data_IF_615023681592
#
_entry.id   IF_615023681592
#
_cell.length_a   1.000
_cell.length_b   1.000
_cell.length_c   1.000
_cell.angle_alpha   90.00
_cell.angle_beta   90.00
_cell.angle_gamma   90.00
#
_symmetry.space_group_name_H-M   'P 1'
#
loop_
_entity.id
_entity.type
_entity.pdbx_description
1 polymer ?
#
# COMPACT_ATOMS: atom_id res chain seq x y z
N UNK A 1 -19.69 9.11 11.73
CA UNK A 1 -18.21 8.76 11.45
C UNK A 1 -17.17 9.23 11.79
N UNK A 2 -15.91 8.82 11.83
CA UNK A 2 -14.83 10.27 12.19
C UNK A 2 -13.95 10.38 11.02
N UNK A 3 -12.29 10.33 10.49
CA UNK A 3 -11.83 10.80 9.68
C UNK A 3 -11.52 9.25 8.98
N UNK A 4 -11.37 9.25 8.17
CA UNK A 4 -10.41 8.12 7.18
C UNK A 4 -9.22 8.54 7.23
N UNK A 5 -8.00 8.11 7.36
CA UNK A 5 -6.75 8.14 6.97
C UNK A 5 -6.42 7.29 6.06
N UNK A 6 -5.82 7.61 4.97
CA UNK A 6 -5.16 6.79 3.80
C UNK A 6 -3.76 7.29 3.55
N UNK A 7 -2.74 6.20 4.14
CA UNK A 7 -1.62 6.23 4.16
C UNK A 7 -0.95 5.65 3.15
N UNK A 8 0.27 6.22 2.72
CA UNK A 8 1.16 5.52 1.85
C UNK A 8 2.82 5.84 1.73
N UNK A 9 3.36 5.59 0.81
CA UNK A 9 4.86 5.73 0.73
C UNK A 9 5.71 6.49 1.47
N UNK A 10 4.99 7.70 1.91
CA UNK A 10 5.86 9.22 2.55
C UNK A 10 5.56 8.77 3.82
N UNK A 11 4.59 7.76 4.11
CA UNK A 11 4.64 7.26 5.70
C UNK A 11 5.14 6.24 6.26
N UNK A 12 5.34 5.55 5.09
CA UNK A 12 6.51 4.16 5.51
C UNK A 12 7.07 3.84 4.36
N UNK A 13 8.45 3.38 4.27
CA UNK A 13 9.44 2.89 2.83
C UNK A 13 8.73 1.43 2.52
N UNK A 14 7.26 1.15 3.16
CA UNK A 14 7.01 0.03 2.33
C UNK A 14 5.99 -0.26 1.32
N UNK A 15 5.09 0.71 1.18
CA UNK A 15 4.10 1.49 0.01
C UNK A 15 4.80 1.51 -1.77
N UNK A 16 6.26 1.84 -1.42
CA UNK A 16 7.26 2.04 -2.59
C UNK A 16 8.17 0.49 -3.11
N UNK A 17 8.19 -0.73 -2.14
CA UNK A 17 8.21 -1.82 -2.37
C UNK A 17 7.78 -2.29 -4.18
N UNK A 18 6.91 -1.92 -4.57
CA UNK A 18 6.35 -2.25 -5.56
C UNK A 18 7.66 -1.54 -7.12
N UNK A 19 7.69 -0.91 -6.76
CA UNK A 19 8.77 0.13 -7.83
C UNK A 19 10.07 0.36 -7.24
N UNK A 20 10.76 -0.10 -5.99
CA UNK A 20 12.09 -0.07 -5.65
C UNK A 20 13.25 -0.92 -6.08
N UNK A 21 14.18 -0.60 -7.11
CA UNK A 21 15.06 -1.31 -7.39
C UNK A 21 16.00 -1.74 -6.46
N UNK A 22 16.13 -0.78 -4.96
CA UNK A 22 16.71 -1.15 -4.14
C UNK A 22 16.45 -2.12 -3.31
N UNK A 23 14.75 -1.99 -3.19
CA UNK A 23 14.71 -3.37 -2.71
C UNK A 23 15.14 -5.09 -2.55
N UNK A 24 15.37 -4.83 -4.29
CA UNK A 24 16.11 -6.32 -5.03
C UNK A 24 17.35 -6.41 -3.85
N UNK A 25 18.06 -5.56 -4.00
CA UNK A 25 19.40 -5.14 -3.48
C UNK A 25 19.80 -5.29 -1.88
N UNK A 26 18.09 -4.72 -1.14
CA UNK A 26 18.12 -5.27 0.25
C UNK A 26 18.13 -6.58 0.37
N UNK A 27 17.43 -7.29 -0.19
CA UNK A 27 16.72 -8.22 -0.01
C UNK A 27 17.81 -9.63 -0.58
N UNK A 28 18.52 -9.16 -1.28
CA UNK A 28 19.61 -10.19 -2.05
C UNK A 28 20.35 -11.08 -0.62
N UNK A 29 21.09 -10.20 0.60
CA UNK A 29 22.02 -10.68 1.46
C UNK A 29 20.94 -11.88 2.50
N UNK A 30 19.72 -11.39 1.96
CA UNK A 30 18.88 -12.76 2.78
C UNK A 30 18.58 -13.63 2.44
N UNK A 31 19.43 -14.21 0.97
CA UNK A 31 18.67 -15.50 0.17
C UNK A 31 19.59 -16.31 0.29
N UNK A 32 19.22 -17.71 0.48
CA UNK A 32 20.03 -18.68 -0.13
C UNK A 32 20.81 -18.93 -1.38
N UNK A 33 22.05 -18.82 -1.30
CA UNK A 33 22.63 -18.93 -2.44
C UNK A 33 23.34 -20.20 -2.61
N UNK A 34 22.69 -20.62 -4.47
CA UNK A 34 22.68 -21.71 -4.54
C UNK A 34 23.88 -22.48 -5.46
N UNK A 35 24.56 -23.24 -5.38
CA UNK A 35 25.82 -23.88 -5.88
C UNK A 35 24.84 -23.75 -7.52
N UNK A 36 25.98 -23.04 -8.49
CA UNK A 36 26.24 -22.93 -10.13
C UNK A 36 26.17 -24.63 -10.58
N UNK A 37 25.34 -25.49 -11.01
CA UNK A 37 26.10 -27.02 -12.03
C UNK A 37 27.02 -26.73 -13.15
N UNK A 38 27.86 -25.02 -13.77
CA UNK A 38 29.21 -25.14 -14.47
C UNK A 38 30.15 -24.77 -13.41
N UNK A 39 30.08 -24.88 -11.87
CA UNK A 39 31.37 -24.81 -11.26
C UNK A 39 31.33 -22.91 -10.83
N UNK A 40 30.70 -22.53 -11.55
CA UNK A 40 30.69 -21.10 -10.88
C UNK A 40 30.48 -20.72 -9.35
N UNK A 41 30.30 -19.49 -8.68
CA UNK A 41 30.42 -19.28 -7.76
C UNK A 41 28.42 -19.21 -7.17
N UNK A 42 28.49 -19.33 -5.70
CA UNK A 42 26.98 -19.69 -5.68
C UNK A 42 25.97 -18.20 -5.81
N UNK A 43 25.30 -18.30 -6.65
CA UNK A 43 24.08 -17.52 -6.49
C UNK A 43 23.19 -17.48 -6.13
N UNK A 44 22.49 -16.07 -5.72
CA UNK A 44 21.11 -16.09 -4.96
C UNK A 44 19.73 -16.23 -6.41
N UNK A 45 18.68 -16.68 -6.27
CA UNK A 45 17.20 -16.29 -7.36
C UNK A 45 17.48 -14.67 -7.85
N UNK A 46 17.88 -13.39 -6.69
CA UNK A 46 17.60 -12.47 -7.52
C UNK A 46 19.15 -12.65 -8.80
N UNK A 47 20.25 -12.78 -8.30
CA UNK A 47 21.47 -12.66 -9.20
C UNK A 47 20.85 -13.42 -10.15
N UNK A 48 20.69 -14.58 -10.22
CA UNK A 48 20.16 -15.68 -11.36
C UNK A 48 19.24 -14.95 -12.33
N UNK A 49 17.65 -14.44 -11.42
CA UNK A 49 17.16 -14.28 -12.53
C UNK A 49 17.17 -12.57 -13.44
N UNK A 50 17.75 -11.80 -12.68
CA UNK A 50 18.47 -11.08 -13.21
C UNK A 50 19.46 -11.04 -14.57
N UNK A 51 20.13 -11.78 -14.32
CA UNK A 51 20.82 -12.51 -15.74
C UNK A 51 20.51 -13.06 -16.39
N UNK A 52 19.32 -13.98 -16.53
CA UNK A 52 18.78 -14.52 -17.75
C UNK A 52 17.63 -13.68 -17.94
N UNK A 53 17.41 -12.76 -17.27
CA UNK A 53 15.71 -12.03 -18.17
C UNK A 53 16.01 -10.81 -18.12
N UNK A 54 16.84 -9.95 -17.40
CA UNK A 54 16.58 -8.77 -17.07
C UNK A 54 18.11 -8.15 -17.45
N UNK A 55 18.96 -8.94 -18.75
CA UNK A 55 20.32 -8.15 -18.88
C UNK A 55 20.25 -7.32 -19.41
N UNK A 56 21.12 -6.19 -19.62
CA UNK A 56 20.68 -4.97 -19.83
C UNK A 56 20.03 -4.31 -19.64
N UNK A 57 18.77 -4.19 -18.21
CA UNK A 57 17.91 -3.23 -18.17
C UNK A 57 18.32 -2.94 -16.27
N UNK A 58 18.62 -1.33 -16.77
CA UNK A 58 19.34 -0.80 -15.01
C UNK A 58 18.19 -0.57 -14.56
N UNK A 59 18.04 -1.26 -13.53
CA UNK A 59 17.17 -0.92 -12.12
C UNK A 59 15.33 -1.87 -12.07
N UNK A 60 15.51 -2.83 -12.03
CA UNK A 60 14.76 -3.43 -12.18
C UNK A 60 13.64 -3.59 -10.72
N UNK A 61 12.57 -3.07 -10.77
CA UNK A 61 11.47 -3.07 -9.54
C UNK A 61 11.31 -4.23 -9.34
N UNK A 62 11.06 -4.18 -7.87
CA UNK A 62 11.12 -5.66 -7.18
C UNK A 62 9.44 -6.26 -7.97
N UNK A 63 8.76 -5.66 -8.25
CA UNK A 63 7.19 -5.80 -8.53
C UNK A 63 7.15 -6.53 -10.23
N UNK A 64 7.84 -5.83 -10.74
CA UNK A 64 8.81 -6.85 -12.26
C UNK A 64 9.18 -7.99 -12.02
N UNK A 65 10.30 -8.08 -11.05
CA UNK A 65 10.72 -9.20 -10.40
C UNK A 65 9.53 -10.54 -10.06
N UNK A 66 9.13 -10.20 -9.06
CA UNK A 66 8.48 -11.05 -8.50
C UNK A 66 7.02 -11.33 -9.31
N UNK A 67 6.65 -10.51 -10.85
CA UNK A 67 5.75 -10.77 -11.54
C UNK A 67 6.56 -11.95 -12.33
N UNK A 68 7.59 -11.57 -12.99
CA UNK A 68 8.37 -12.62 -13.61
C UNK A 68 8.43 -14.16 -13.13
N UNK A 69 9.24 -13.98 -11.90
CA UNK A 69 9.44 -15.23 -11.16
C UNK A 69 7.69 -15.80 -11.10
N UNK A 70 6.64 -15.54 -10.87
CA UNK A 70 5.22 -16.02 -10.43
C UNK A 70 4.97 -16.18 -11.82
N UNK A 71 5.21 -15.79 -13.20
CA UNK A 71 5.18 -16.23 -14.70
C UNK A 71 6.06 -17.69 -14.73
N UNK A 72 7.29 -17.72 -14.12
CA UNK A 72 8.31 -18.80 -14.62
C UNK A 72 7.67 -20.22 -13.65
N UNK A 73 6.88 -20.03 -12.67
CA UNK A 73 6.51 -20.90 -12.18
C UNK A 73 5.46 -21.67 -13.03
N UNK A 74 4.50 -21.07 -13.70
CA UNK A 74 3.43 -21.87 -14.12
C UNK A 74 4.13 -22.78 -16.07
N UNK A 75 5.63 -22.25 -15.89
CA UNK A 75 6.19 -22.95 -16.92
C UNK A 75 6.51 -24.74 -16.52
N UNK A 76 6.77 -24.77 -15.22
CA UNK A 76 7.10 -26.35 -14.53
C UNK A 76 5.81 -26.53 -14.72
N UNK A 77 4.81 -26.66 -14.76
CA UNK A 77 3.07 -27.16 -14.77
C UNK A 77 3.53 -28.05 -16.59
N UNK A 78 4.50 -27.70 -17.61
CA UNK A 78 4.53 -27.96 -18.65
C UNK A 78 5.85 -28.63 -18.66
N UNK A 79 6.23 -28.84 -18.21
CA UNK A 79 8.03 -29.66 -17.93
C UNK A 79 7.99 -30.31 -16.80
N UNK A 80 7.66 -31.95 -17.62
CA UNK A 80 8.14 -33.57 -16.49
C UNK A 80 7.82 -33.56 -14.84
N UNK A 81 6.83 -33.17 -14.14
CA UNK A 81 7.20 -34.28 -12.33
C UNK A 81 7.65 -33.63 -11.78
N UNK A 82 8.94 -32.69 -11.56
CA UNK A 82 9.87 -32.19 -11.17
C UNK A 82 9.44 -30.98 -10.22
N UNK A 83 10.16 -31.55 -9.13
CA UNK A 83 9.95 -29.99 -7.81
C UNK A 83 10.00 -28.41 -9.07
N UNK A 84 8.58 -27.91 -8.83
CA UNK A 84 8.90 -26.33 -9.40
C UNK A 84 9.92 -25.50 -8.37
N UNK A 85 11.32 -25.44 -8.87
CA UNK A 85 12.31 -24.98 -8.14
C UNK A 85 11.45 -23.27 -8.28
N UNK A 86 11.16 -22.42 -9.40
CA UNK A 86 11.02 -21.41 -8.66
C UNK A 86 9.40 -20.57 -8.01
N UNK A 87 8.94 -22.05 -7.63
CA UNK A 87 8.18 -21.70 -6.04
C UNK A 87 8.68 -22.10 -5.07
N UNK A 88 9.91 -22.63 -5.33
CA UNK A 88 10.32 -22.62 -3.96
C UNK A 88 11.49 -21.50 -3.99
N UNK A 89 11.66 -20.97 -4.87
CA UNK A 89 12.37 -19.61 -5.10
C UNK A 89 11.65 -18.59 -4.73
N UNK A 90 10.30 -18.38 -4.95
CA UNK A 90 9.49 -17.56 -4.64
C UNK A 90 8.69 -17.73 -3.48
N UNK A 91 9.09 -18.79 -2.58
CA UNK A 91 8.79 -18.74 -1.05
C UNK A 91 9.56 -18.59 -0.67
N UNK A 92 10.53 -18.94 -0.83
CA UNK A 92 12.00 -17.95 -0.34
C UNK A 92 12.17 -16.60 -0.10
N UNK A 93 11.95 -16.04 -1.44
CA UNK A 93 12.15 -14.43 -1.07
C UNK A 93 10.78 -13.65 -0.27
N UNK A 94 9.53 -14.28 -0.39
CA UNK A 94 8.94 -14.06 0.37
C UNK A 94 8.80 -14.02 2.08
N UNK A 95 9.90 -14.94 2.17
CA UNK A 95 10.54 -15.28 3.56
C UNK A 95 11.60 -14.40 3.71
N UNK A 96 12.48 -13.68 2.85
CA UNK A 96 13.37 -12.85 3.24
C UNK A 96 12.22 -11.36 3.26
N UNK A 97 11.90 -10.59 2.10
CA UNK A 97 10.76 -10.23 2.38
C UNK A 97 9.97 -9.85 4.09
N UNK A 98 9.91 -10.68 4.36
CA UNK A 98 8.63 -10.55 5.44
C UNK A 98 9.59 -10.48 6.73
N UNK A 99 11.24 -10.63 6.85
CA UNK A 99 11.95 -10.76 7.37
C UNK A 99 12.64 -9.49 7.71
N UNK A 100 13.00 -8.60 6.37
CA UNK A 100 13.30 -7.48 6.02
C UNK A 100 12.09 -6.65 6.74
N UNK A 101 11.01 -6.33 6.20
CA UNK A 101 9.95 -5.62 7.04
C UNK A 101 9.72 -5.87 8.92
N UNK A 102 9.94 -6.80 9.01
CA UNK A 102 9.50 -7.21 10.55
C UNK A 102 10.73 -6.19 11.04
N UNK A 103 12.30 -6.58 10.99
CA UNK A 103 13.75 -5.73 11.33
C UNK A 103 13.59 -4.47 10.67
N UNK A 104 12.87 -4.42 9.52
CA UNK A 104 12.89 -2.82 9.56
C UNK A 104 11.78 -1.72 10.86
N UNK A 105 10.62 -2.60 11.32
CA UNK A 105 10.26 -2.12 12.18
C UNK A 105 10.56 -1.90 13.87
N UNK A 106 11.40 -3.21 13.94
CA UNK A 106 12.08 -3.86 15.22
C UNK A 106 12.88 -2.41 15.52
N UNK A 107 13.93 -2.31 14.14
CA UNK A 107 15.18 -1.05 14.37
C UNK A 107 14.51 0.36 14.54
N UNK A 108 13.24 0.72 14.14
CA UNK A 108 13.21 1.77 14.32
C UNK A 108 13.06 2.72 15.55
N UNK A 109 13.84 3.60 15.76
CA UNK A 109 14.20 4.68 17.03
C UNK A 109 12.83 5.12 17.53
N UNK A 110 12.36 5.38 18.58
CA UNK A 110 10.93 5.36 18.78
C UNK A 110 10.64 7.06 19.43
N UNK A 111 12.22 7.14 19.82
CA UNK A 111 12.28 8.25 20.33
C UNK A 111 12.56 9.69 19.69
N UNK A 112 13.69 9.41 18.13
CA UNK A 112 13.22 10.00 16.97
C UNK A 112 12.63 9.65 15.95
N UNK A 113 12.68 8.82 15.17
CA UNK A 113 12.51 8.08 13.86
C UNK A 113 10.88 8.27 14.46
N UNK A 114 10.35 7.41 15.08
CA UNK A 114 9.09 6.66 15.17
C UNK A 114 8.12 7.90 16.12
N UNK A 115 8.46 8.81 15.94
CA UNK A 115 7.66 10.06 17.41
C UNK A 115 6.85 10.52 16.44
N UNK A 116 6.84 10.96 15.05
CA UNK A 116 5.57 11.36 14.05
C UNK A 116 4.91 10.68 14.22
N UNK A 117 4.99 8.99 13.75
CA UNK A 117 4.29 8.00 13.96
C UNK A 117 3.09 7.97 15.13
N UNK A 118 3.94 8.15 16.52
CA UNK A 118 2.94 8.09 17.98
C UNK A 118 2.39 9.30 18.07
N UNK A 119 2.80 10.34 17.19
CA UNK A 119 2.14 11.82 17.64
C UNK A 119 0.75 11.59 16.65
N UNK A 120 1.09 11.21 15.44
CA UNK A 120 -0.25 10.64 14.61
C UNK A 120 -1.33 9.97 15.23
N UNK A 121 -0.62 9.01 15.78
CA UNK A 121 -1.57 7.63 16.81
C UNK A 121 -2.17 8.44 17.60
N UNK A 122 -1.81 9.51 18.18
CA UNK A 122 -2.18 10.09 19.46
C UNK A 122 -3.33 11.08 18.78
N UNK A 123 -3.39 11.40 17.35
CA UNK A 123 -4.58 12.29 16.95
C UNK A 123 -5.09 11.77 16.64
N UNK A 124 -5.52 10.73 16.26
CA UNK A 124 -6.30 9.83 15.84
C UNK A 124 -7.89 9.43 16.69
N UNK A 125 -8.69 9.32 16.59
CA UNK A 125 -9.79 9.15 17.37
C UNK A 125 -10.31 7.64 17.12
N UNK A 126 -9.73 6.96 18.23
CA UNK A 126 -10.06 5.23 17.49
C UNK A 126 -11.49 4.47 17.51
N UNK A 127 -11.97 5.06 18.26
CA UNK A 127 -13.64 5.29 18.38
C UNK A 127 -14.69 5.56 17.26
N UNK A 128 -13.90 6.22 16.29
CA UNK A 128 -14.13 6.97 14.50
C UNK A 128 -14.08 6.14 14.08
N UNK A 129 -12.57 7.11 13.91
CA UNK A 129 -11.62 7.04 12.99
C UNK A 129 -11.13 5.88 12.16
N UNK A 130 -10.59 5.92 10.86
CA UNK A 130 -10.40 4.66 10.66
C UNK A 130 -8.54 4.91 9.96
N UNK A 131 -8.19 4.10 9.60
CA UNK A 131 -6.59 4.13 8.47
C UNK A 131 -6.88 2.86 7.55
N UNK A 132 -6.84 3.64 6.06
CA UNK A 132 -6.43 2.57 5.01
C UNK A 132 -5.03 3.24 4.67
N UNK A 133 -4.03 1.61 4.86
CA UNK A 133 -2.90 1.88 4.00
C UNK A 133 -2.56 1.10 3.29
N UNK A 134 -1.78 0.94 2.71
CA UNK A 134 -1.21 0.31 1.27
C UNK A 134 0.23 -0.27 1.73
N UNK A 135 0.66 0.09 3.03
CA UNK A 135 2.06 -0.78 3.70
C UNK A 135 1.83 -2.02 3.93
N UNK A 136 2.66 -2.67 3.65
CA UNK A 136 2.63 -3.85 4.19
C UNK A 136 3.54 -4.47 5.40
N UNK A 137 4.45 -3.08 5.89
CA UNK A 137 5.29 -3.22 7.53
C UNK A 137 3.65 -2.91 8.46
N UNK A 138 4.22 -2.72 9.84
CA UNK A 138 3.27 -3.34 10.74
C UNK A 138 3.38 -1.75 11.30
N UNK A 139 4.08 -0.88 10.99
CA UNK A 139 4.42 0.54 11.91
C UNK A 139 3.39 1.01 12.60
N UNK A 140 2.64 0.80 12.20
CA UNK A 140 1.29 1.57 13.36
C UNK A 140 0.82 0.64 13.68
N UNK A 141 0.87 -0.77 13.79
CA UNK A 141 0.95 -1.92 14.97
C UNK A 141 1.64 -1.42 16.02
N UNK A 142 3.06 -1.63 15.65
CA UNK A 142 3.78 -1.37 16.91
C UNK A 142 3.89 -0.04 17.34
N UNK A 143 3.45 1.10 16.77
CA UNK A 143 3.14 2.13 17.23
C UNK A 143 1.92 1.83 18.55
N UNK A 144 0.72 1.48 18.07
CA UNK A 144 -0.43 1.34 18.84
C UNK A 144 0.01 0.42 19.69
N UNK A 145 0.94 -0.65 19.91
CA UNK A 145 1.55 -1.43 20.84
C UNK A 145 2.00 -0.79 22.24
N UNK A 146 3.20 -0.16 21.47
CA UNK A 146 3.51 1.30 22.44
C UNK A 146 2.75 1.83 23.01
N UNK A 147 1.84 2.70 22.58
CA UNK A 147 0.80 3.35 23.52
C UNK A 147 -0.15 2.73 23.97
N UNK A 148 -0.27 1.32 24.08
CA UNK A 148 -1.06 1.16 24.55
C UNK A 148 -2.45 1.65 23.82
N UNK A 149 -3.03 1.51 22.69
CA UNK A 149 -3.93 1.46 21.90
C UNK A 149 -4.73 0.09 21.56
N UNK A 150 -5.93 0.31 21.62
CA UNK A 150 -6.35 -0.76 21.25
C UNK A 150 -7.11 -0.72 19.58
N UNK A 151 -6.28 -0.74 18.42
CA UNK A 151 -6.99 -0.65 17.40
C UNK A 151 -8.26 -1.22 16.45
N UNK A 152 -8.11 -2.73 17.18
CA UNK A 152 -8.80 -3.44 16.90
C UNK A 152 -8.83 -3.56 15.14
N UNK A 153 -10.29 -3.68 14.69
CA UNK A 153 -9.79 -3.19 12.92
C UNK A 153 -9.97 -1.86 12.13
N UNK A 154 -9.45 -1.56 12.30
CA UNK A 154 -9.37 0.34 12.58
C UNK A 154 -8.27 0.66 11.28
N UNK A 155 -7.27 -0.10 11.46
CA UNK A 155 -6.41 -0.62 10.52
C UNK A 155 -6.72 -1.16 9.51
N UNK A 156 -6.88 -0.98 8.19
CA UNK A 156 -7.07 -1.62 7.01
C UNK A 156 -5.86 -1.44 5.66
N UNK A 157 -4.89 -2.55 6.29
CA UNK A 157 -4.26 -3.31 4.56
C UNK A 157 -4.63 -3.33 3.70
N UNK A 158 -4.88 -2.80 2.67
CA UNK A 158 -5.66 -2.88 1.27
C UNK A 158 -4.34 -4.08 0.57
N UNK A 159 -3.39 -3.98 0.58
CA UNK A 159 -2.11 -4.87 0.36
C UNK A 159 -1.70 -5.76 0.88
N UNK A 160 -2.69 -6.37 1.95
CA UNK A 160 -1.61 -6.80 3.04
C UNK A 160 -0.78 -6.58 3.91
N UNK A 161 -0.59 -7.62 5.09
CA UNK A 161 0.21 -7.05 5.93
C UNK A 161 1.66 -8.18 6.49
N UNK A 162 2.35 -8.02 6.75
CA UNK A 162 3.36 -8.73 6.68
C UNK A 162 3.19 -10.17 7.41
N UNK A 163 2.27 -10.07 8.73
CA UNK A 163 2.00 -10.95 10.08
C UNK A 163 1.33 -12.18 9.00
N UNK A 164 0.79 -11.47 7.69
CA UNK A 164 -0.39 -12.40 6.83
C UNK A 164 -0.02 -13.38 5.99
N UNK A 165 -1.06 -14.76 5.91
CA UNK A 165 -0.44 -15.02 4.46
C UNK A 165 -1.03 -14.40 3.24
N UNK A 166 -1.92 -13.32 3.39
CA UNK A 166 -2.74 -12.95 2.13
C UNK A 166 -1.67 -11.49 2.06
N UNK A 167 -0.30 -11.62 1.84
CA UNK A 167 0.08 -10.44 1.08
C UNK A 167 -0.06 -10.13 -0.40
N UNK A 168 -0.88 -9.27 -1.32
CA UNK A 168 -0.66 -9.12 -2.26
C UNK A 168 0.73 -8.33 -2.53
N UNK A 169 1.27 -9.47 -2.80
CA UNK A 169 2.71 -9.14 -3.40
C UNK A 169 2.49 -8.40 -4.46
N UNK A 170 3.02 -7.16 -5.56
CA UNK A 170 2.97 -6.36 -6.52
C UNK A 170 3.79 -7.11 -7.39
N UNK A 171 1.92 -7.60 -8.32
CA UNK A 171 2.21 -8.74 -9.80
C UNK A 171 1.57 -7.86 -10.24
N UNK A 172 2.64 -7.52 -11.57
CA UNK A 172 1.78 -7.04 -12.81
C UNK A 172 0.84 -7.58 -13.57
N UNK A 173 0.84 -8.77 -13.43
CA UNK A 173 -0.27 -9.89 -13.86
C UNK A 173 -1.52 -10.22 -13.73
N UNK A 174 -2.48 -10.38 -14.06
CA UNK A 174 -3.92 -11.02 -13.97
C UNK A 174 -4.27 -11.88 -13.26
N UNK A 175 -3.00 -12.94 -13.39
CA UNK A 175 -3.14 -14.07 -12.58
C UNK A 175 -2.63 -14.77 -11.63
N UNK A 176 -2.35 -13.59 -10.55
CA UNK A 176 -1.35 -13.60 -9.65
C UNK A 176 -2.42 -12.86 -8.68
N UNK A 177 -2.76 -11.81 -9.72
CA UNK A 177 -4.18 -11.15 -8.63
C UNK A 177 -5.10 -12.51 -8.24
N UNK A 178 -5.51 -13.39 -9.24
CA UNK A 178 -6.65 -13.46 -8.47
C UNK A 178 -6.57 -14.62 -7.81
N UNK A 179 -5.56 -14.65 -7.27
CA UNK A 179 -5.16 -16.00 -5.90
C UNK A 179 -5.23 -14.92 -4.83
N UNK A 180 -4.15 -13.52 -4.78
CA UNK A 180 -4.32 -12.66 -3.65
C UNK A 180 -6.10 -11.92 -3.68
N UNK A 181 -6.47 -11.73 -4.55
CA UNK A 181 -7.72 -10.87 -4.59
C UNK A 181 -8.74 -11.46 -3.73
N UNK A 182 -9.01 -12.61 -3.60
CA UNK A 182 -9.72 -13.58 -2.82
C UNK A 182 -10.02 -13.49 -1.39
N UNK A 183 -8.60 -13.37 -0.86
CA UNK A 183 -8.62 -13.57 0.59
C UNK A 183 -8.38 -11.83 0.55
N UNK A 184 -7.85 -11.02 0.11
CA UNK A 184 -7.83 -9.50 0.09
C UNK A 184 -9.26 -8.74 -0.13
N UNK A 185 -10.25 -9.46 -0.62
CA UNK A 185 -11.76 -8.65 -1.04
C UNK A 185 -12.55 -8.50 0.00
N UNK A 186 -12.41 -9.14 1.32
CA UNK A 186 -13.05 -9.00 2.52
C UNK A 186 -12.54 -7.43 3.00
N UNK A 187 -11.79 -6.64 2.89
CA UNK A 187 -10.86 -5.48 3.32
C UNK A 187 -11.01 -4.54 2.24
N UNK A 188 -11.26 -4.84 1.07
CA UNK A 188 -11.55 -3.83 -0.05
C UNK A 188 -12.61 -3.76 -0.33
N UNK A 189 -13.79 -4.65 0.08
CA UNK A 189 -14.94 -4.16 0.37
C UNK A 189 -15.42 -3.44 1.66
N UNK A 190 -14.77 -3.37 2.88
CA UNK A 190 -14.86 -2.65 3.87
C UNK A 190 -14.44 -1.52 3.64
N UNK A 191 -13.00 -1.02 3.32
CA UNK A 191 -12.67 0.07 2.59
C UNK A 191 -13.81 0.62 1.70
N UNK A 192 -14.51 0.08 0.98
CA UNK A 192 -15.45 0.81 0.03
C UNK A 192 -16.92 1.27 0.69
N UNK A 193 -17.20 0.38 1.52
CA UNK A 193 -18.71 0.66 2.46
C UNK A 193 -18.05 1.88 3.28
N UNK A 194 -16.85 1.88 3.93
CA UNK A 194 -16.30 2.83 5.15
C UNK A 194 -16.18 4.17 4.02
N UNK A 195 -15.55 4.28 2.61
CA UNK A 195 -15.89 5.46 1.91
C UNK A 195 -17.64 5.70 1.59
N UNK A 196 -17.65 4.69 1.72
CA UNK A 196 -19.19 5.08 0.53
C UNK A 196 -20.33 5.86 1.70
N UNK A 197 -20.06 5.49 2.87
CA UNK A 197 -20.85 6.59 4.28
C UNK A 197 -21.05 7.32 4.50
N UNK A 198 -21.83 8.22 3.19
CA UNK A 198 -21.53 9.65 3.59
C UNK A 198 -22.43 10.66 4.72
N UNK A 199 -23.11 9.94 5.51
CA UNK A 199 -24.16 10.51 6.27
C UNK A 199 -23.03 10.66 7.49
N UNK A 200 -22.25 9.88 7.50
CA UNK A 200 -21.25 9.96 8.44
C UNK A 200 -19.78 9.49 8.52
N UNK A 201 -18.71 10.40 7.44
CA UNK A 201 -17.49 10.11 6.83
C UNK A 201 -17.86 11.90 6.60
N UNK A 202 -16.35 12.56 8.08
CA UNK A 202 -16.37 13.80 7.72
C UNK A 202 -15.43 14.15 6.76
N UNK A 203 -14.32 13.89 6.87
CA UNK A 203 -12.88 13.79 6.60
C UNK A 203 -12.16 12.57 5.56
N UNK A 204 -11.47 12.59 4.64
CA UNK A 204 -10.54 11.95 3.72
C UNK A 204 -9.05 12.15 3.33
N UNK A 205 -8.15 11.51 4.42
CA UNK A 205 -7.26 12.54 4.63
C UNK A 205 -6.08 11.39 4.36
N UNK A 206 -5.33 12.10 2.95
CA UNK A 206 -4.49 11.43 2.19
C UNK A 206 -2.53 11.99 3.10
N UNK A 207 -2.41 11.00 3.70
CA UNK A 207 -0.71 11.06 4.23
C UNK A 207 0.44 10.30 3.81
N UNK A 208 1.26 11.03 2.57
CA UNK A 208 2.27 10.35 2.38
C UNK A 208 1.88 9.73 0.99
N UNK A 209 0.40 9.83 0.96
CA UNK A 209 0.36 8.85 -0.81
C UNK A 209 0.16 9.74 -2.21
N UNK A 210 0.64 9.62 -2.62
CA UNK A 210 0.81 10.30 -4.02
C UNK A 210 -0.24 9.58 -5.18
N UNK A 211 -0.91 8.58 -5.34
CA UNK A 211 -1.75 8.20 -5.76
C UNK A 211 -1.08 7.83 -7.49
N UNK A 212 0.14 6.89 -7.33
CA UNK A 212 0.85 6.91 -8.64
C UNK A 212 -0.15 6.59 -9.97
N UNK A 213 0.40 6.36 -11.12
CA UNK A 213 -0.33 6.62 -12.20
C UNK A 213 -0.82 4.78 -12.39
N UNK A 214 0.33 4.23 -12.26
CA UNK A 214 0.14 2.13 -12.09
C UNK A 214 -0.94 1.87 -10.69
N UNK A 215 -1.30 2.91 -9.81
CA UNK A 215 -1.67 1.85 -8.54
C UNK A 215 -3.41 2.58 -9.04
N UNK A 216 -4.01 1.76 -9.90
CA UNK A 216 -5.14 1.38 -10.84
C UNK A 216 -6.32 1.22 -9.89
N UNK A 217 -5.81 -0.04 -8.83
CA UNK A 217 -7.13 -0.63 -8.10
C UNK A 217 -7.47 1.01 -6.71
N UNK A 218 -6.14 1.52 -6.28
CA UNK A 218 -6.28 2.49 -5.14
C UNK A 218 -7.72 3.36 -5.47
N UNK A 219 -7.07 3.72 -7.34
CA UNK A 219 -7.79 4.87 -7.93
C UNK A 219 -9.27 4.65 -8.12
N UNK A 220 -9.30 2.80 -8.64
CA UNK A 220 -10.83 1.90 -8.52
C UNK A 220 -11.50 2.54 -6.91
N UNK A 221 -11.25 2.02 -6.65
CA UNK A 221 -11.56 2.37 -5.07
C UNK A 221 -12.36 3.88 -4.54
N UNK A 222 -11.10 4.70 -4.88
CA UNK A 222 -11.19 6.13 -4.77
C UNK A 222 -12.49 6.67 -5.85
N UNK A 223 -12.29 6.70 -7.22
CA UNK A 223 -12.89 6.65 -7.84
C UNK A 223 -14.59 6.42 -7.91
N UNK A 224 -14.69 5.14 -8.01
CA UNK A 224 -15.63 4.37 -7.30
C UNK A 224 -16.76 4.42 -6.64
N UNK A 225 -15.79 4.79 -5.07
CA UNK A 225 -16.57 5.25 -4.14
C UNK A 225 -16.86 7.18 -3.81
N UNK A 226 -15.92 8.00 -4.55
CA UNK A 226 -16.55 8.81 -5.29
C UNK A 226 -17.27 9.29 -5.93
N UNK A 227 -17.90 8.15 -6.93
CA UNK A 227 -19.27 8.22 -7.79
C UNK A 227 -20.46 8.03 -7.03
N UNK A 228 -20.37 6.45 -6.24
CA UNK A 228 -21.26 6.26 -5.57
C UNK A 228 -21.65 7.76 -4.54
N UNK A 229 -20.56 8.25 -3.87
CA UNK A 229 -21.29 9.35 -2.95
C UNK A 229 -21.31 10.79 -3.77
N UNK A 230 -21.14 10.96 -5.35
CA UNK A 230 -21.83 11.85 -5.57
C UNK A 230 -23.14 11.55 -6.09
N UNK A 231 -23.42 10.46 -5.97
CA UNK A 231 -25.08 9.79 -6.63
C UNK A 231 -26.26 9.57 -5.70
N UNK A 232 -26.23 9.94 -4.48
CA UNK A 232 -27.62 9.49 -4.04
C UNK A 232 -28.71 11.00 -4.45
N UNK A 233 -29.41 10.52 -5.30
CA UNK A 233 -30.18 11.63 -5.82
C UNK A 233 -29.65 13.19 -6.59
N UNK A 234 -30.00 13.61 -7.80
CA UNK A 234 -29.68 14.71 -8.24
C UNK A 234 -30.83 15.57 -7.52
N UNK A 235 -30.63 16.31 -6.50
CA UNK A 235 -31.32 16.84 -5.83
C UNK A 235 -32.10 18.26 -6.31
N UNK A 236 -33.42 17.75 -6.93
CA UNK A 236 -33.59 19.30 -7.39
C UNK A 236 -34.30 20.04 -6.05
N UNK A 237 -33.94 21.39 -5.94
CA UNK A 237 -34.28 22.12 -4.56
C UNK A 237 -34.83 23.34 -5.45
N UNK A 238 -36.27 23.45 -5.29
CA UNK A 238 -37.01 24.17 -6.80
C UNK A 238 -36.78 24.45 -7.69
N UNK A 239 -36.01 23.01 -8.28
CA UNK A 239 -36.15 22.73 -9.67
C UNK A 239 -34.94 23.25 -10.39
N UNK A 240 -33.63 23.23 -9.64
CA UNK A 240 -32.45 23.72 -9.86
C UNK A 240 -31.43 22.50 -9.46
N UNK A 241 -30.74 21.67 -10.28
CA UNK A 241 -29.87 20.99 -9.77
C UNK A 241 -28.78 21.31 -8.52
N UNK A 242 -28.71 20.72 -7.56
CA UNK A 242 -27.78 21.45 -6.36
C UNK A 242 -26.04 21.33 -7.00
N UNK A 243 -25.81 22.47 -6.45
CA UNK A 243 -24.10 22.44 -7.08
C UNK A 243 -23.54 21.25 -6.85
N UNK A 244 -22.45 20.52 -7.61
CA UNK A 244 -21.70 19.58 -7.24
C UNK A 244 -20.90 19.84 -6.09
N UNK A 245 -20.26 20.80 -5.26
CA UNK A 245 -19.88 21.24 -4.52
C UNK A 245 -20.18 21.02 -3.16
N UNK A 246 -21.40 21.09 -2.87
CA UNK A 246 -22.66 20.97 -2.17
C UNK A 246 -23.17 19.43 -1.88
N UNK A 247 -22.68 18.78 -3.05
CA UNK A 247 -23.04 17.60 -2.63
C UNK A 247 -22.05 16.37 -1.91
N UNK A 248 -21.21 16.79 -1.86
CA UNK A 248 -20.29 15.98 -0.92
C UNK A 248 -20.53 16.14 0.82
N UNK A 249 -20.67 15.40 1.43
CA UNK A 249 -20.69 15.95 2.78
C UNK A 249 -19.09 15.42 3.40
N UNK A 250 -18.47 15.42 2.76
CA UNK A 250 -16.67 15.10 3.54
C UNK A 250 -15.59 15.71 2.66
N UNK A 251 -14.95 16.57 3.26
CA UNK A 251 -13.62 17.11 2.57
C UNK A 251 -11.92 16.31 2.48
N UNK A 252 -11.82 16.19 1.48
CA UNK A 252 -10.76 15.63 0.92
C UNK A 252 -9.22 16.60 1.23
N UNK A 253 -8.73 16.00 1.95
CA UNK A 253 -7.64 16.91 1.71
C UNK A 253 -6.29 15.94 1.81
N UNK A 254 -4.90 16.27 0.92
CA UNK A 254 -3.99 15.81 0.90
C UNK A 254 -2.42 16.52 1.29
N UNK A 255 -1.51 15.78 2.77
CA UNK A 255 -0.94 16.18 3.27
C UNK A 255 0.41 16.29 2.69
N UNK A 256 1.15 17.15 2.89
CA UNK A 256 2.51 16.60 1.95
C UNK A 256 2.62 16.37 0.82
N UNK A 257 1.78 16.39 -0.25
CA UNK A 257 2.08 16.01 -1.20
C UNK A 257 3.30 16.15 -2.14
N UNK A 258 3.81 15.27 -3.13
CA UNK A 258 4.70 15.47 -3.78
C UNK A 258 4.37 16.70 -4.68
N UNK A 259 4.72 17.84 -5.09
CA UNK A 259 4.58 18.93 -6.32
C UNK A 259 3.90 18.20 -7.19
N UNK A 260 4.38 17.67 -8.33
CA UNK A 260 3.86 17.07 -8.97
C UNK A 260 2.83 16.37 -9.47
N UNK A 261 2.41 15.39 -8.31
CA UNK A 261 1.19 14.22 -7.83
C UNK A 261 -0.25 15.23 -8.21
N UNK A 262 -0.23 16.49 -8.30
CA UNK A 262 -1.85 17.29 -7.97
C UNK A 262 -2.32 16.83 -9.23
N UNK A 263 -1.97 16.10 -10.31
CA UNK A 263 -2.96 15.33 -11.53
C UNK A 263 -2.95 14.01 -11.54
N UNK A 264 -2.57 13.17 -10.52
CA UNK A 264 -3.15 12.03 -9.67
C UNK A 264 -4.52 12.39 -9.35
N UNK A 265 -4.80 13.31 -8.53
CA UNK A 265 -6.09 13.25 -8.16
C UNK A 265 -7.20 13.68 -8.72
N UNK A 266 -7.18 14.32 -9.97
CA UNK A 266 -8.18 14.75 -10.78
C UNK A 266 -8.98 13.95 -11.41
N UNK A 267 -8.89 12.51 -10.83
CA UNK A 267 -10.55 11.59 -10.95
C UNK A 267 -11.41 12.15 -9.97
N UNK A 268 -11.37 12.65 -8.72
CA UNK A 268 -12.21 13.34 -7.72
C UNK A 268 -13.08 14.38 -8.13
N UNK A 269 -14.18 14.03 -7.94
CA UNK A 269 -15.26 15.16 -8.33
C UNK A 269 -14.85 16.50 -7.87
N UNK A 270 -14.73 16.18 -6.42
CA UNK A 270 -14.53 17.34 -5.35
C UNK A 270 -13.44 17.45 -5.69
N UNK A 271 -12.32 19.30 -6.06
CA UNK A 271 -11.39 19.54 -6.10
C UNK A 271 -10.53 19.07 -4.45
N UNK A 272 -9.28 18.08 -4.05
CA UNK A 272 -8.67 17.74 -2.86
C UNK A 272 -7.96 19.19 -2.65
N UNK A 273 -7.63 19.42 -1.05
CA UNK A 273 -6.89 20.54 -0.65
C UNK A 273 -6.12 19.76 -0.28
N UNK A 274 -4.86 20.71 -1.09
CA UNK A 274 -3.70 20.75 -0.81
C UNK A 274 -2.86 20.82 0.37
N UNK A 275 -2.33 20.53 1.15
CA UNK A 275 -1.69 21.26 2.44
C UNK A 275 -0.33 20.91 1.92
N UNK A 276 0.83 21.61 1.87
CA UNK A 276 2.21 21.57 1.22
C UNK A 276 2.84 21.48 2.54
N UNK A 277 2.20 21.50 3.53
CA UNK A 277 3.05 21.33 4.98
C UNK A 277 3.76 20.23 4.88
N UNK A 278 5.15 20.05 6.05
CA UNK A 278 5.11 18.76 6.26
C UNK A 278 4.62 18.51 7.45
N UNK A 279 4.65 17.04 7.26
CA UNK A 279 3.43 16.08 8.10
C UNK A 279 3.69 16.34 9.39
N UNK A 280 4.87 16.89 10.28
CA UNK A 280 5.03 16.90 11.68
C UNK A 280 4.51 18.24 11.96
N UNK A 281 4.50 19.20 10.61
CA UNK A 281 4.26 20.76 10.95
C UNK A 281 2.68 20.66 11.25
N UNK A 282 2.17 19.61 10.02
CA UNK A 282 0.35 19.64 9.95
C UNK A 282 -0.33 19.06 11.44
N UNK A 283 0.47 17.92 11.97
CA UNK A 283 0.26 17.45 12.81
C UNK A 283 0.35 18.51 13.92
N UNK A 284 1.14 18.92 14.34
CA UNK A 284 0.97 20.11 15.22
C UNK A 284 0.10 21.14 15.26
N UNK A 285 -0.22 21.52 14.22
CA UNK A 285 -1.41 22.12 14.02
C UNK A 285 -2.87 21.98 14.02
N UNK A 286 -3.06 20.49 14.11
CA UNK A 286 -4.21 19.51 14.38
C UNK A 286 -4.57 20.06 15.68
N UNK A 287 -3.49 19.86 17.05
CA UNK A 287 -3.77 19.80 18.13
C UNK A 287 -3.50 20.95 19.00
N UNK A 288 -3.96 22.22 18.27
CA UNK A 288 -4.65 23.40 18.75
C UNK A 288 -5.78 23.55 18.14
#
# INVERSE_FOLDING_TARGET
MGTIYVLGAGFSKTCHIATDAEMLGALNPLLKATPQKNGGPPRTTIEHLTEQNFLNRDGIGFELFMSNLSSLKFLGDCWDGKRNVFREEERELRKALRRYLTECVKSVNWDTEGRAILDFMRTINWSADHILTFNYDQLLEAAAEKLGIAVGDRIIHLHGAVRERTLAWPTFTKFAYRTTKAPLAPRWKRAFELLRNQTQLDQLIFVGYSMPPADLEAKALFNYSDWYNSLPAIPFFHGKLVPASKRYSYEICVVNPNPDVRQNYKFFRRPPRFLRQKFEVWLRNRRR
#
